data_IF_209007953073
#
_entry.id   IF_209007953073
#
_cell.length_a   1.000
_cell.length_b   1.000
_cell.length_c   1.000
_cell.angle_alpha   90.00
_cell.angle_beta   90.00
_cell.angle_gamma   90.00
#
_symmetry.space_group_name_H-M   'P 1'
#
loop_
_entity.id
_entity.type
_entity.pdbx_description
1 polymer ?
#
# COMPACT_ATOMS: atom_id res chain seq x y z
N UNK A 1 -29.75 -38.35 -21.77
CA UNK A 1 -29.69 -37.86 -20.36
C UNK A 1 -30.41 -37.44 -19.83
N UNK A 2 -30.82 -37.55 -18.40
CA UNK A 2 -32.11 -36.77 -17.56
C UNK A 2 -32.02 -34.98 -17.55
N UNK A 3 -32.83 -34.06 -17.43
CA UNK A 3 -33.07 -33.42 -17.33
C UNK A 3 -32.36 -32.86 -15.97
N UNK A 4 -32.79 -33.36 -14.74
CA UNK A 4 -32.11 -33.44 -13.45
C UNK A 4 -30.41 -33.45 -13.91
N UNK A 5 -29.72 -33.92 -13.81
CA UNK A 5 -28.36 -34.17 -14.76
C UNK A 5 -28.24 -33.19 -15.60
N UNK A 6 -28.84 -32.63 -16.52
CA UNK A 6 -28.34 -31.40 -17.15
C UNK A 6 -28.26 -30.24 -16.11
N UNK A 7 -29.13 -29.87 -15.54
CA UNK A 7 -29.30 -29.19 -14.39
C UNK A 7 -28.08 -28.88 -13.56
N UNK A 8 -28.16 -29.92 -12.56
CA UNK A 8 -27.14 -30.01 -11.69
C UNK A 8 -25.86 -30.22 -12.28
N UNK A 9 -25.53 -30.44 -13.81
CA UNK A 9 -24.44 -30.15 -13.82
C UNK A 9 -23.62 -28.74 -14.43
N UNK A 10 -24.99 -27.80 -14.90
CA UNK A 10 -25.08 -27.03 -15.08
C UNK A 10 -24.47 -26.01 -13.67
N UNK A 11 -25.42 -26.15 -13.02
CA UNK A 11 -25.15 -25.41 -11.42
C UNK A 11 -23.75 -25.78 -11.01
N UNK A 12 -23.31 -26.94 -10.72
CA UNK A 12 -21.77 -27.26 -10.64
C UNK A 12 -20.65 -26.83 -11.40
N UNK A 13 -20.88 -25.96 -13.07
CA UNK A 13 -20.19 -25.03 -13.96
C UNK A 13 -20.44 -23.82 -13.40
N UNK A 14 -21.64 -23.29 -13.34
CA UNK A 14 -21.56 -21.63 -12.85
C UNK A 14 -20.93 -21.70 -11.50
N UNK A 15 -21.12 -22.90 -10.77
CA UNK A 15 -20.34 -22.10 -9.48
C UNK A 15 -18.74 -22.30 -9.43
N UNK A 16 -18.76 -22.98 -9.94
CA UNK A 16 -16.80 -23.16 -10.03
C UNK A 16 -16.48 -22.11 -11.36
N UNK A 17 -17.54 -21.95 -12.14
CA UNK A 17 -17.08 -20.95 -12.50
C UNK A 17 -16.90 -19.21 -12.16
N UNK A 18 -17.93 -19.07 -11.66
CA UNK A 18 -17.99 -17.76 -10.18
C UNK A 18 -16.68 -17.91 -9.22
N UNK A 19 -16.61 -19.34 -8.80
CA UNK A 19 -15.29 -19.62 -8.26
C UNK A 19 -14.36 -18.94 -8.63
N UNK A 20 -13.69 -19.79 -9.71
CA UNK A 20 -13.06 -18.82 -10.64
C UNK A 20 -12.46 -17.98 -10.92
N UNK A 21 -13.59 -17.13 -11.09
CA UNK A 21 -13.71 -15.59 -11.12
C UNK A 21 -13.20 -14.84 -9.98
N UNK A 22 -13.48 -15.63 -9.11
CA UNK A 22 -13.51 -14.35 -7.60
C UNK A 22 -12.09 -14.94 -7.18
N UNK A 23 -12.03 -15.77 -7.34
CA UNK A 23 -9.88 -16.20 -7.34
C UNK A 23 -8.91 -15.12 -8.09
N UNK A 24 -9.56 -15.11 -9.23
CA UNK A 24 -8.62 -15.02 -10.25
C UNK A 24 -9.00 -13.05 -10.83
N UNK A 25 -9.74 -13.00 -10.23
CA UNK A 25 -10.37 -11.26 -10.33
C UNK A 25 -9.93 -10.60 -11.53
N UNK A 26 -10.19 -11.05 -12.81
CA UNK A 26 -9.49 -10.62 -13.73
C UNK A 26 -9.94 -9.03 -14.36
N UNK A 27 -11.12 -8.13 -13.47
CA UNK A 27 -11.30 -7.00 -14.05
C UNK A 27 -10.22 -6.20 -13.48
N UNK A 28 -9.26 -6.66 -12.00
CA UNK A 28 -8.47 -5.65 -11.87
C UNK A 28 -7.54 -4.97 -12.74
N UNK A 29 -7.19 -5.81 -14.04
CA UNK A 29 -6.49 -5.30 -14.63
C UNK A 29 -7.09 -4.40 -15.25
N UNK A 30 -8.44 -3.69 -15.34
CA UNK A 30 -8.92 -2.29 -16.03
C UNK A 30 -10.18 -1.87 -14.86
N UNK A 31 -9.88 -2.00 -13.49
CA UNK A 31 -10.74 -0.77 -13.22
C UNK A 31 -9.49 -0.49 -11.89
N UNK A 32 -9.68 1.02 -11.71
CA UNK A 32 -8.73 1.81 -10.63
C UNK A 32 -9.35 1.85 -9.34
N UNK A 33 -9.16 1.81 -8.08
CA UNK A 33 -9.64 2.57 -6.85
C UNK A 33 -8.78 3.41 -6.04
N UNK A 34 -9.68 4.80 -5.76
CA UNK A 34 -9.46 5.79 -5.63
C UNK A 34 -9.07 5.60 -4.14
N UNK A 35 -8.28 6.09 -3.40
CA UNK A 35 -8.52 6.73 -2.01
C UNK A 35 -8.07 7.98 -1.78
N UNK A 36 -8.68 8.59 -0.72
CA UNK A 36 -8.52 10.13 -0.19
C UNK A 36 -8.08 10.26 1.24
N UNK A 37 -7.63 9.72 1.48
CA UNK A 37 -7.79 10.19 3.27
C UNK A 37 -6.72 10.92 3.57
N UNK A 38 -7.01 12.04 4.51
CA UNK A 38 -6.36 12.82 5.09
C UNK A 38 -5.65 12.95 6.01
N UNK A 39 -4.38 13.25 6.53
CA UNK A 39 -3.83 13.13 7.18
C UNK A 39 -4.17 12.80 8.94
N UNK A 40 -4.42 11.78 9.60
CA UNK A 40 -5.15 11.94 10.91
C UNK A 40 -4.27 13.25 11.89
N UNK A 41 -5.53 14.11 12.24
CA UNK A 41 -5.30 15.36 12.86
C UNK A 41 -5.98 14.51 14.07
N UNK A 42 -5.21 14.69 15.20
CA UNK A 42 -6.01 14.35 16.29
C UNK A 42 -7.23 15.10 16.75
N UNK A 43 -8.38 14.39 16.31
CA UNK A 43 -10.02 15.28 16.87
C UNK A 43 -9.80 15.80 18.52
N UNK A 44 -9.51 16.67 19.05
CA UNK A 44 -9.57 17.12 19.63
C UNK A 44 -10.73 18.30 19.56
N UNK A 45 -11.82 18.39 21.17
CA UNK A 45 -13.15 19.32 20.99
C UNK A 45 -12.50 20.22 20.61
N UNK A 46 -13.57 21.31 19.99
CA UNK A 46 -12.69 22.68 19.95
C UNK A 46 -13.61 23.45 21.36
N UNK A 47 -12.26 23.57 22.03
CA UNK A 47 -12.51 24.46 23.23
C UNK A 47 -10.78 25.05 23.61
N UNK A 48 -10.43 26.16 23.31
CA UNK A 48 -9.39 27.03 23.53
C UNK A 48 -7.88 26.82 23.06
N UNK A 49 -6.89 27.42 22.24
CA UNK A 49 -5.61 26.97 21.26
C UNK A 49 -4.61 26.58 22.67
N UNK A 50 -4.41 25.13 22.54
CA UNK A 50 -2.99 24.86 22.98
C UNK A 50 -2.36 23.92 21.33
N UNK A 51 -1.82 24.77 20.48
CA UNK A 51 -1.77 23.79 19.50
C UNK A 51 -0.83 23.01 20.03
N UNK A 52 -1.18 21.63 20.00
CA UNK A 52 -0.35 20.79 19.84
C UNK A 52 0.14 20.21 18.72
N UNK A 53 1.48 19.84 18.35
CA UNK A 53 2.69 19.83 17.31
C UNK A 53 2.04 19.23 16.24
N UNK A 54 1.94 19.42 14.89
CA UNK A 54 1.12 19.01 14.18
C UNK A 54 2.22 17.97 13.90
N UNK A 55 1.57 16.98 12.42
CA UNK A 55 2.33 16.01 11.98
C UNK A 55 3.52 16.62 11.47
N UNK A 56 4.95 15.83 12.21
CA UNK A 56 6.22 15.92 11.77
C UNK A 56 6.67 15.01 10.65
N UNK A 57 7.27 15.54 9.45
CA UNK A 57 7.92 14.27 8.44
C UNK A 57 9.44 14.07 9.30
N UNK A 58 9.26 12.87 8.69
CA UNK A 58 10.71 12.10 9.53
C UNK A 58 11.69 12.33 8.42
N UNK A 59 10.64 11.59 7.16
CA UNK A 59 11.55 11.37 5.91
C UNK A 59 10.61 11.17 4.90
N UNK A 60 10.86 11.32 3.12
CA UNK A 60 10.19 11.65 2.48
C UNK A 60 10.91 11.15 1.27
N UNK A 61 10.28 10.22 -0.05
CA UNK A 61 10.91 10.29 -1.55
C UNK A 61 9.55 9.88 -2.44
N UNK A 62 10.19 9.66 -3.53
CA UNK A 62 9.38 9.91 -4.98
C UNK A 62 9.67 8.79 -5.11
N UNK A 63 8.20 7.79 -5.51
CA UNK A 63 8.80 6.38 -6.52
C UNK A 63 8.78 6.58 -7.56
N UNK A 64 9.88 5.59 -7.82
CA UNK A 64 10.49 5.01 -9.14
C UNK A 64 9.54 4.05 -9.55
N UNK A 65 9.67 3.99 -11.13
CA UNK A 65 9.21 2.84 -11.60
C UNK A 65 9.86 1.69 -11.52
N UNK A 66 9.18 0.21 -11.69
CA UNK A 66 9.91 -0.75 -11.69
C UNK A 66 8.96 -1.64 -12.39
N UNK A 67 8.73 -2.79 -12.43
CA UNK A 67 7.47 -3.60 -13.21
C UNK A 67 6.52 -2.88 -13.62
N UNK A 68 6.29 -2.05 -12.70
CA UNK A 68 5.10 -1.50 -13.28
C UNK A 68 4.97 0.29 -13.22
N UNK A 69 4.47 0.95 -14.28
CA UNK A 69 4.53 2.57 -13.96
C UNK A 69 4.05 3.03 -13.12
N UNK A 70 4.66 3.47 -12.04
CA UNK A 70 4.41 3.94 -10.24
C UNK A 70 4.73 5.49 -10.27
N UNK A 71 3.90 6.79 -9.70
CA UNK A 71 4.39 7.67 -9.44
C UNK A 71 3.93 7.79 -7.95
N UNK A 72 3.82 9.54 -7.45
CA UNK A 72 3.27 9.70 -6.45
C UNK A 72 4.95 9.95 -5.31
N UNK A 73 4.75 9.75 -4.06
CA UNK A 73 5.37 10.46 -2.68
C UNK A 73 5.06 9.46 -1.67
N UNK A 74 6.12 8.62 -0.59
CA UNK A 74 6.02 8.19 0.31
C UNK A 74 6.83 9.26 1.63
N UNK A 75 5.63 9.38 2.20
CA UNK A 75 5.91 10.17 3.81
C UNK A 75 6.04 9.24 5.10
N UNK A 76 7.47 8.99 5.70
CA UNK A 76 7.38 8.59 7.03
C UNK A 76 6.67 10.09 7.49
N UNK A 77 5.81 9.61 8.77
CA UNK A 77 4.90 10.87 9.15
C UNK A 77 4.85 10.61 10.94
N UNK A 78 5.37 11.68 11.66
CA UNK A 78 5.00 11.32 13.37
C UNK A 78 3.98 12.49 13.56
N UNK A 79 2.66 11.69 14.13
CA UNK A 79 1.52 12.71 14.67
C UNK A 79 1.66 12.98 15.72
N UNK A 80 1.01 13.98 16.25
CA UNK A 80 1.24 14.85 17.46
C UNK A 80 0.61 14.01 18.62
N UNK A 81 0.20 12.45 18.51
CA UNK A 81 0.24 11.60 19.86
C UNK A 81 1.48 10.72 19.95
N UNK A 82 2.44 11.29 18.89
CA UNK A 82 3.99 10.03 18.76
C UNK A 82 3.50 9.24 17.45
N UNK A 83 2.60 8.79 17.06
CA UNK A 83 2.63 7.51 16.38
C UNK A 83 2.85 7.79 15.14
N UNK A 84 3.74 6.97 14.35
CA UNK A 84 4.02 7.10 13.17
C UNK A 84 3.10 6.04 11.80
N UNK A 85 3.58 6.68 10.73
CA UNK A 85 2.40 6.69 9.64
C UNK A 85 3.70 6.34 8.30
N UNK A 86 3.16 5.64 7.58
CA UNK A 86 3.77 6.10 6.21
C UNK A 86 2.61 5.91 5.25
N UNK A 87 2.41 7.71 4.76
CA UNK A 87 1.60 7.83 4.25
C UNK A 87 1.78 7.85 2.51
N UNK A 88 1.40 7.11 1.43
CA UNK A 88 1.36 7.72 0.15
C UNK A 88 0.55 9.08 -0.28
N UNK A 89 1.47 9.68 -1.47
CA UNK A 89 0.40 11.31 -1.67
C UNK A 89 0.25 10.96 -3.18
N UNK A 90 -0.54 11.04 -3.75
CA UNK A 90 -1.17 11.43 -4.96
C UNK A 90 -0.53 10.15 -6.02
N UNK A 91 -0.65 8.75 -5.15
CA UNK A 91 0.05 7.65 -5.93
C UNK A 91 -1.00 7.57 -6.99
N UNK A 92 -0.09 7.05 -8.16
CA UNK A 92 -0.45 6.32 -9.31
C UNK A 92 0.03 4.90 -9.64
N UNK A 93 -0.10 4.01 -9.53
CA UNK A 93 0.22 3.07 -10.20
C UNK A 93 -1.05 1.55 -10.82
N UNK A 94 -1.11 0.77 -11.03
CA UNK A 94 -1.81 -0.42 -11.75
C UNK A 94 -2.11 -0.99 -10.72
N UNK A 95 -3.42 -1.73 -10.62
CA UNK A 95 -4.08 -2.50 -10.02
C UNK A 95 -3.16 -3.71 -9.89
N UNK A 96 -3.17 -4.69 -8.47
CA UNK A 96 -2.84 -6.01 -8.76
C UNK A 96 -3.69 -7.20 -8.12
N UNK A 97 -3.12 -8.28 -7.62
CA UNK A 97 -3.81 -9.30 -7.15
C UNK A 97 -3.65 -9.29 -5.96
N UNK A 98 -2.58 -8.99 -5.84
CA UNK A 98 -2.09 -8.90 -3.83
C UNK A 98 -1.09 -7.70 -3.43
N UNK A 99 -1.46 -6.64 -3.57
CA UNK A 99 -0.41 -5.40 -3.81
C UNK A 99 -0.38 -5.32 -2.43
N UNK A 100 0.92 -4.79 -1.78
CA UNK A 100 0.98 -4.34 -0.40
C UNK A 100 2.02 -3.31 0.07
N UNK A 101 2.30 -2.83 0.89
CA UNK A 101 2.68 -1.59 1.33
C UNK A 101 3.95 -2.15 1.89
N UNK A 102 5.22 -1.83 2.00
CA UNK A 102 6.27 -2.01 2.99
C UNK A 102 7.43 -1.13 3.54
N UNK A 103 7.92 -1.73 4.58
CA UNK A 103 9.18 -1.13 4.40
C UNK A 103 10.63 -1.54 4.51
N UNK A 104 11.79 -1.43 3.45
CA UNK A 104 12.34 -2.38 3.11
C UNK A 104 14.21 -1.46 3.62
N UNK A 105 14.80 -2.53 3.93
CA UNK A 105 15.77 -1.56 4.89
C UNK A 105 17.02 -1.60 3.09
N UNK A 106 16.49 -1.98 1.74
CA UNK A 106 17.41 -1.74 1.27
C UNK A 106 16.68 -0.49 -0.05
N UNK A 107 17.56 0.19 -0.94
CA UNK A 107 17.08 0.88 -1.95
C UNK A 107 16.22 0.92 -2.24
N UNK A 108 15.35 1.90 -3.12
CA UNK A 108 14.39 1.60 -4.21
C UNK A 108 15.36 1.00 -5.96
N UNK A 109 16.72 1.57 -5.89
CA UNK A 109 17.61 0.55 -6.79
C UNK A 109 17.49 -0.94 -6.61
N UNK A 110 17.21 -1.50 -5.03
CA UNK A 110 17.75 -2.59 -5.04
C UNK A 110 16.60 -3.56 -4.88
N UNK A 111 15.72 -2.89 -4.28
CA UNK A 111 14.28 -4.24 -3.85
C UNK A 111 13.65 -4.84 -5.18
N UNK A 112 14.34 -4.37 -6.51
CA UNK A 112 13.80 -5.28 -7.49
C UNK A 112 14.05 -6.81 -7.30
N UNK A 113 15.43 -6.97 -6.52
CA UNK A 113 16.07 -8.21 -6.18
C UNK A 113 15.58 -8.70 -4.96
N UNK A 114 14.10 -8.44 -4.80
CA UNK A 114 13.45 -8.48 -3.11
C UNK A 114 13.78 -7.83 -2.02
N UNK A 115 12.56 -7.82 -1.12
CA UNK A 115 12.77 -6.47 -0.16
C UNK A 115 13.65 -6.78 0.62
N UNK A 116 14.71 -7.33 0.60
CA UNK A 116 15.79 -8.21 1.59
C UNK A 116 15.08 -9.01 3.21
N UNK A 117 15.72 -8.82 4.13
CA UNK A 117 15.28 -9.38 5.51
C UNK A 117 14.84 -8.37 6.24
N UNK A 118 14.07 -8.33 7.43
CA UNK A 118 13.29 -7.69 8.23
C UNK A 118 12.40 -6.47 7.41
N UNK A 119 11.76 -7.17 6.15
CA UNK A 119 11.29 -6.35 5.43
C UNK A 119 9.69 -5.83 6.12
N UNK A 120 8.84 -4.76 6.67
CA UNK A 120 8.09 -4.48 6.95
C UNK A 120 6.63 -4.67 6.51
N UNK A 121 5.70 -5.42 6.88
CA UNK A 121 4.89 -5.46 5.68
C UNK A 121 3.50 -4.33 6.84
N UNK A 122 3.50 -2.85 5.82
CA UNK A 122 2.50 -2.31 6.31
C UNK A 122 1.28 -2.57 5.94
N UNK A 123 0.55 -3.68 4.98
CA UNK A 123 -0.53 -3.48 4.62
C UNK A 123 -0.82 -3.83 4.15
N UNK A 124 -2.43 -4.24 3.19
CA UNK A 124 -2.73 -4.47 1.63
C UNK A 124 -2.54 -2.97 0.85
N UNK A 125 -2.53 -2.86 -0.12
CA UNK A 125 -2.79 -1.36 -1.08
C UNK A 125 -4.52 -1.17 -0.67
N UNK A 126 -4.74 0.12 -0.19
CA UNK A 126 -6.23 0.10 -0.31
C UNK A 126 -7.02 0.57 -1.64
N UNK A 127 -6.01 1.19 -2.70
CA UNK A 127 -6.26 1.52 -4.11
C UNK A 127 -4.54 2.02 -4.58
N UNK A 128 -5.18 1.55 -5.82
CA UNK A 128 -4.05 1.98 -7.19
C UNK A 128 -3.61 3.09 -7.32
N UNK A 129 -4.77 4.38 -6.53
CA UNK A 129 -4.38 6.00 -7.28
C UNK A 129 -5.03 6.50 -5.30
N UNK A 130 -4.27 7.70 -5.62
CA UNK A 130 -4.61 8.86 -4.50
C UNK A 130 -3.61 8.67 -3.22
N UNK A 131 -4.46 9.25 -2.42
CA UNK A 131 -3.44 9.44 -0.88
C UNK A 131 -4.07 8.68 0.18
N UNK A 132 -3.10 7.89 0.79
CA UNK A 132 -3.41 6.67 1.57
C UNK A 132 -2.41 6.78 2.88
N UNK A 133 -2.98 6.67 4.08
CA UNK A 133 -2.20 6.47 5.51
C UNK A 133 -2.07 4.91 5.94
N UNK A 134 -0.93 4.22 6.29
CA UNK A 134 -0.27 3.00 7.03
C UNK A 134 0.50 3.37 8.23
N UNK A 135 -0.58 2.94 9.33
CA UNK A 135 0.01 2.64 10.53
C UNK A 135 1.24 1.73 10.61
N UNK A 136 2.72 2.79 11.39
CA UNK A 136 3.82 1.80 11.09
C UNK A 136 4.04 1.42 12.77
N UNK A 137 3.84 -0.61 12.82
CA UNK A 137 4.30 -0.91 14.13
C UNK A 137 5.22 0.19 15.10
N UNK A 138 4.52 -0.39 16.20
CA UNK A 138 5.18 0.33 17.31
C UNK A 138 6.54 0.03 17.66
N UNK A 139 8.08 0.64 17.54
CA UNK A 139 9.09 0.04 17.95
C UNK A 139 10.06 -0.04 16.81
N UNK A 140 9.21 -0.08 15.34
CA UNK A 140 9.71 0.00 14.51
C UNK A 140 11.14 1.42 14.07
N UNK A 141 12.29 0.62 14.01
CA UNK A 141 13.23 1.74 13.80
C UNK A 141 13.62 2.20 12.37
N UNK A 142 12.90 3.22 12.67
CA UNK A 142 12.66 4.05 10.96
C UNK A 142 14.48 4.30 10.29
N UNK A 143 15.58 4.32 11.37
CA UNK A 143 16.81 4.43 10.52
C UNK A 143 17.22 3.40 9.74
N UNK A 144 17.03 2.69 10.21
CA UNK A 144 17.50 1.41 9.33
C UNK A 144 16.75 1.06 7.71
N UNK A 145 15.61 1.47 7.58
CA UNK A 145 15.07 1.85 6.57
C UNK A 145 15.33 2.25 5.72
N UNK A 146 15.45 2.12 4.13
CA UNK A 146 16.11 2.61 3.14
C UNK A 146 14.39 3.51 2.30
N UNK A 147 13.88 2.41 2.34
CA UNK A 147 12.39 2.64 1.38
C UNK A 147 11.21 2.04 1.17
N UNK A 148 9.94 2.72 1.01
CA UNK A 148 8.49 2.22 1.18
C UNK A 148 8.45 1.92 -0.81
N UNK A 149 7.75 0.66 -0.21
CA UNK A 149 7.59 -0.33 -1.73
C UNK A 149 6.34 -0.64 -1.73
N UNK A 150 6.04 -0.13 -2.71
CA UNK A 150 4.81 -1.36 -3.65
C UNK A 150 5.32 -2.64 -4.02
N UNK A 151 4.42 -3.81 -3.49
CA UNK A 151 5.20 -5.04 -3.36
C UNK A 151 3.75 -5.67 -3.95
N UNK A 152 4.02 -6.56 -5.34
CA UNK A 152 2.80 -7.52 -5.47
C UNK A 152 3.41 -9.36 -5.06
N UNK A 153 2.73 -9.32 -3.77
CA UNK A 153 3.12 -10.69 -2.51
C UNK A 153 2.80 -11.83 -4.08
N UNK A 154 2.01 -11.99 -4.40
CA UNK A 154 1.66 -13.01 -4.98
C UNK A 154 2.73 -13.28 -6.16
N UNK A 155 3.13 -12.43 -6.63
CA UNK A 155 4.25 -12.67 -7.80
C UNK A 155 5.59 -12.49 -7.27
N UNK A 156 5.91 -11.76 -5.84
CA UNK A 156 7.44 -11.38 -5.81
C UNK A 156 8.00 -10.30 -6.36
N UNK A 157 7.13 -9.57 -7.21
CA UNK A 157 7.58 -7.99 -7.35
C UNK A 157 7.36 -6.94 -7.26
N UNK A 158 8.25 -6.15 -7.33
CA UNK A 158 8.21 -4.58 -7.37
C UNK A 158 7.86 -3.75 -7.62
N UNK A 159 6.56 -2.99 -7.90
CA UNK A 159 5.87 -2.09 -8.59
C UNK A 159 6.44 -0.66 -9.21
N UNK A 160 7.12 -0.07 -7.54
CA UNK A 160 8.00 0.83 -7.59
C UNK A 160 8.22 0.64 -6.21
N UNK A 161 8.96 1.61 -6.07
CA UNK A 161 9.63 2.08 -4.41
C UNK A 161 10.33 3.58 -4.40
N UNK A 162 9.92 4.22 -2.90
CA UNK A 162 10.56 5.38 -2.83
C UNK A 162 11.62 5.29 -2.05
N UNK A 163 12.79 5.75 -2.23
CA UNK A 163 13.89 5.96 -1.29
C UNK A 163 13.60 7.35 -0.24
N UNK A 164 13.17 6.68 1.01
CA UNK A 164 12.68 7.58 2.01
C UNK A 164 14.34 8.54 2.71
N UNK A 165 14.45 9.64 2.58
CA UNK A 165 15.66 10.34 3.05
C UNK A 165 14.52 11.69 4.17
N UNK A 166 15.93 11.64 5.55
CA UNK A 166 15.30 12.38 6.07
C UNK A 166 14.88 14.15 5.50
N UNK A 167 13.20 14.94 5.36
CA UNK A 167 13.26 16.13 5.41
C UNK A 167 14.13 17.08 5.97
N UNK A 168 14.33 17.71 4.94
CA UNK A 168 14.82 18.69 5.32
C UNK A 168 13.92 20.20 6.35
N UNK A 169 14.04 19.83 7.30
CA UNK A 169 13.39 20.71 8.33
C UNK A 169 13.56 22.43 7.87
#
# INVERSE_FOLDING_TARGET
MSPRIVVAALTVLVVAAGAGLYLFQPWKAFTDTTVTEALPTASAPATAPEQAPGPVRLAEGRFVTHDHDTSGAALAVRLGNGDRLLRLEDLRTSDGPDLRVYLSRRSADAVPRGLGEDAVDLGELKGNLGDQNYAIPAGTDLSGFRSAVIWCKRFSVSFGAADLSPGRS
#
